data_IF_960452902267
#
_entry.id   IF_960452902267
#
_cell.length_a   1.000
_cell.length_b   1.000
_cell.length_c   1.000
_cell.angle_alpha   90.00
_cell.angle_beta   90.00
_cell.angle_gamma   90.00
#
_symmetry.space_group_name_H-M   'P 1'
#
loop_
_entity.id
_entity.type
_entity.pdbx_description
1 polymer ?
#
# COMPACT_ATOMS: atom_id res chain seq x y z
N UNK A 1 14.98 -8.65 16.62
CA UNK A 1 14.97 -8.14 15.24
C UNK A 1 16.46 -7.12 15.24
N UNK A 2 16.88 -6.83 16.44
CA UNK A 2 18.19 -5.82 16.56
C UNK A 2 19.57 -7.04 15.10
N UNK A 3 19.71 -8.33 15.86
CA UNK A 3 20.75 -8.99 14.98
C UNK A 3 20.85 -9.02 13.41
N UNK A 4 19.54 -8.85 12.72
CA UNK A 4 19.83 -9.14 11.47
C UNK A 4 19.92 -7.73 10.85
N UNK A 5 20.08 -6.44 11.47
CA UNK A 5 20.66 -5.48 10.65
C UNK A 5 21.80 -5.09 10.89
N UNK A 6 22.52 -5.89 12.20
CA UNK A 6 24.32 -5.42 12.55
C UNK A 6 25.00 -6.83 11.67
N UNK A 7 24.26 -7.79 11.30
CA UNK A 7 24.37 -9.22 10.21
C UNK A 7 24.56 -8.25 8.58
N UNK A 8 23.48 -7.45 8.69
CA UNK A 8 23.82 -6.66 7.05
C UNK A 8 24.75 -5.80 7.39
N UNK A 9 25.25 -5.36 7.70
CA UNK A 9 25.89 -3.81 8.23
C UNK A 9 27.22 -4.60 8.48
N UNK A 10 27.43 -5.66 8.93
CA UNK A 10 28.69 -6.57 9.11
C UNK A 10 29.23 -7.20 7.89
N UNK A 11 28.35 -7.47 7.04
CA UNK A 11 28.21 -8.31 5.54
C UNK A 11 28.41 -7.00 4.91
N UNK A 12 28.39 -5.96 4.63
CA UNK A 12 28.29 -4.75 3.74
C UNK A 12 29.81 -4.26 4.07
N UNK A 13 30.32 -4.18 5.45
CA UNK A 13 31.65 -3.66 5.29
C UNK A 13 32.65 -4.78 5.19
N UNK A 14 32.31 -6.18 5.12
CA UNK A 14 33.28 -7.30 4.65
C UNK A 14 33.62 -6.92 3.60
N UNK A 15 32.25 -6.81 2.45
CA UNK A 15 32.33 -6.14 1.33
C UNK A 15 33.03 -5.15 0.65
N UNK A 16 32.96 -4.13 1.54
CA UNK A 16 33.42 -2.74 0.77
C UNK A 16 34.80 -2.67 1.14
N UNK A 17 35.64 -3.41 1.48
CA UNK A 17 37.06 -3.45 1.67
C UNK A 17 37.66 -3.66 0.19
N UNK A 18 36.80 -4.16 -1.16
CA UNK A 18 37.71 -4.68 -2.12
C UNK A 18 37.65 -3.91 -3.71
N UNK A 19 36.29 -2.99 -3.71
CA UNK A 19 36.30 -2.43 -4.90
C UNK A 19 35.73 -0.84 -4.52
N UNK A 20 36.75 0.24 -4.95
CA UNK A 20 36.30 1.21 -5.15
C UNK A 20 35.39 1.82 -6.22
N UNK A 21 34.28 1.41 -5.90
CA UNK A 21 32.88 2.11 -6.95
C UNK A 21 32.87 3.49 -5.82
N UNK A 22 32.91 4.64 -5.81
CA UNK A 22 32.37 6.04 -4.63
C UNK A 22 30.57 5.92 -4.84
N UNK A 23 30.42 4.98 -3.68
CA UNK A 23 28.59 4.94 -3.19
C UNK A 23 28.09 6.49 -3.19
N UNK A 24 27.38 6.58 -4.48
CA UNK A 24 26.84 8.06 -3.86
C UNK A 24 25.43 7.74 -2.95
N UNK A 25 25.60 9.25 -2.56
CA UNK A 25 24.45 9.29 -0.84
C UNK A 25 22.85 8.92 -2.24
N UNK A 26 23.06 8.68 -3.24
CA UNK A 26 21.54 8.06 -4.22
C UNK A 26 21.51 6.78 -4.25
N UNK A 27 22.49 6.36 -4.22
CA UNK A 27 22.27 4.46 -3.98
C UNK A 27 22.21 4.46 -2.68
N UNK A 28 22.58 5.03 -1.84
CA UNK A 28 22.59 4.61 -0.54
C UNK A 28 20.87 4.69 0.23
N UNK A 29 20.49 5.81 -0.51
CA UNK A 29 19.34 6.68 -0.37
C UNK A 29 18.04 5.09 -0.96
N UNK A 30 18.53 4.40 -2.36
CA UNK A 30 17.98 3.95 -3.13
C UNK A 30 17.72 2.51 -2.26
N UNK A 31 18.84 1.54 -1.53
CA UNK A 31 19.10 0.47 -1.15
C UNK A 31 18.30 0.79 -0.21
N UNK A 32 18.35 2.23 1.07
CA UNK A 32 17.67 1.93 1.98
C UNK A 32 15.72 2.04 2.08
N UNK A 33 15.47 2.66 0.89
CA UNK A 33 14.03 2.78 0.40
C UNK A 33 13.74 1.41 -0.08
N UNK A 34 14.55 0.44 -0.93
CA UNK A 34 14.38 -1.31 -1.00
C UNK A 34 13.75 -2.07 -0.05
N UNK A 35 15.06 -1.94 0.82
CA UNK A 35 15.05 -2.43 2.44
C UNK A 35 14.08 -2.33 3.28
N UNK A 36 13.59 -0.72 3.32
CA UNK A 36 12.37 -0.73 3.66
C UNK A 36 10.90 -1.23 3.32
N UNK A 37 10.79 -1.38 1.64
CA UNK A 37 9.77 -1.92 1.15
C UNK A 37 9.88 -3.50 1.37
N UNK A 38 10.89 -4.21 1.69
CA UNK A 38 10.79 -5.36 2.28
C UNK A 38 10.21 -5.63 3.64
N UNK A 39 11.07 -4.63 4.68
CA UNK A 39 10.64 -4.96 5.95
C UNK A 39 9.10 -4.80 6.18
N UNK A 40 8.66 -3.81 5.78
CA UNK A 40 7.28 -3.72 5.40
C UNK A 40 6.38 -4.69 5.18
N UNK A 41 6.85 -5.20 3.98
CA UNK A 41 6.22 -6.49 3.54
C UNK A 41 6.08 -7.90 4.04
N UNK A 42 7.35 -8.19 4.78
CA UNK A 42 7.32 -8.86 5.79
C UNK A 42 6.38 -8.86 6.86
N UNK A 43 6.09 -7.38 7.72
CA UNK A 43 5.43 -7.63 8.56
C UNK A 43 4.10 -7.51 8.21
N UNK A 44 3.21 -6.68 6.94
CA UNK A 44 2.20 -6.91 6.95
C UNK A 44 1.47 -8.54 5.92
N UNK A 45 2.49 -9.12 5.79
CA UNK A 45 2.54 -10.79 5.46
C UNK A 45 2.05 -11.36 6.79
N UNK A 46 3.19 -11.24 7.84
CA UNK A 46 2.82 -11.44 9.14
C UNK A 46 1.55 -10.78 10.03
N UNK A 47 1.16 -9.83 9.63
CA UNK A 47 -0.32 -9.20 10.10
C UNK A 47 -1.44 -10.44 9.23
N UNK A 48 -1.25 -10.48 7.84
CA UNK A 48 -2.47 -10.75 7.48
C UNK A 48 -2.38 -12.34 7.42
N UNK A 49 -1.78 -13.32 8.05
CA UNK A 49 -1.53 -14.20 8.68
C UNK A 49 -2.43 -14.74 9.76
N UNK A 50 -1.89 -13.15 10.87
CA UNK A 50 -2.19 -13.06 12.30
C UNK A 50 -3.74 -12.84 12.23
N UNK A 51 -4.30 -12.38 11.49
CA UNK A 51 -5.27 -11.93 10.93
C UNK A 51 -6.58 -13.12 10.79
N UNK A 52 -6.02 -14.24 9.96
CA UNK A 52 -6.80 -15.37 9.40
C UNK A 52 -6.87 -16.05 10.86
N UNK A 53 -5.71 -16.27 11.11
CA UNK A 53 -5.33 -17.49 12.53
C UNK A 53 -6.90 -16.21 13.49
N UNK A 54 -6.70 -15.35 13.99
CA UNK A 54 -7.92 -14.94 15.20
C UNK A 54 -9.03 -14.59 14.59
N UNK A 55 -9.37 -13.88 13.30
CA UNK A 55 -10.76 -13.63 12.54
C UNK A 55 -11.56 -14.68 11.64
N UNK A 56 -10.42 -15.61 10.99
CA UNK A 56 -10.63 -16.63 9.62
C UNK A 56 -11.04 -15.80 8.65
N UNK A 57 -10.81 -14.48 8.60
CA UNK A 57 -10.71 -13.70 7.33
C UNK A 57 -9.55 -13.74 6.67
N UNK A 58 -9.72 -13.99 5.21
CA UNK A 58 -9.03 -13.91 4.51
C UNK A 58 -8.36 -13.05 3.92
N UNK A 59 -7.08 -12.02 4.74
CA UNK A 59 -6.56 -10.96 4.44
C UNK A 59 -5.54 -11.00 3.62
N UNK A 60 -5.07 -10.00 2.68
CA UNK A 60 -3.93 -10.20 2.26
C UNK A 60 -3.46 -8.73 1.90
N UNK A 61 -2.45 -8.43 2.29
CA UNK A 61 -1.93 -6.90 2.20
C UNK A 61 -0.49 -7.23 1.20
N UNK A 62 -0.83 -6.61 -0.07
CA UNK A 62 0.51 -6.82 -1.07
C UNK A 62 0.82 -5.61 -1.91
N UNK A 63 2.28 -5.36 -2.01
CA UNK A 63 2.97 -4.14 -3.05
C UNK A 63 2.35 -4.53 -4.66
N UNK A 64 2.14 -3.32 -5.26
CA UNK A 64 1.69 -2.90 -6.13
C UNK A 64 2.62 -2.33 -7.23
N UNK A 65 3.04 -2.83 -8.47
CA UNK A 65 3.93 -2.54 -9.50
C UNK A 65 4.18 -1.17 -9.13
N UNK A 66 5.12 -0.48 -9.77
CA UNK A 66 5.27 0.84 -9.67
C UNK A 66 4.72 1.32 -11.33
N UNK A 67 3.66 2.48 -11.66
CA UNK A 67 3.31 2.26 -12.82
C UNK A 67 3.98 2.90 -13.64
N UNK A 68 4.43 2.04 -14.71
CA UNK A 68 5.12 2.39 -16.34
C UNK A 68 4.26 3.75 -17.02
N UNK A 69 3.22 3.55 -16.64
CA UNK A 69 1.75 4.36 -17.30
C UNK A 69 0.90 4.95 -16.86
N UNK A 70 1.29 6.21 -16.31
CA UNK A 70 0.42 7.28 -15.02
C UNK A 70 -0.76 7.34 -15.79
N UNK A 71 -1.52 7.02 -16.84
CA UNK A 71 -2.55 7.02 -17.30
C UNK A 71 -3.93 5.54 -16.76
N UNK A 72 -3.40 4.83 -16.51
CA UNK A 72 -3.89 3.66 -16.11
C UNK A 72 -3.35 2.99 -14.97
N UNK A 73 -4.31 3.43 -14.15
CA UNK A 73 -3.80 3.16 -12.06
C UNK A 73 -4.11 1.56 -12.30
N UNK A 74 -2.46 1.03 -11.79
CA UNK A 74 -2.16 -0.29 -11.19
C UNK A 74 -3.15 -0.90 -10.62
N UNK A 75 -3.89 -0.40 -9.44
CA UNK A 75 -4.41 -0.86 -8.89
C UNK A 75 -5.98 -1.26 -8.92
N UNK A 76 -6.54 -0.29 -9.89
CA UNK A 76 -7.89 -0.66 -11.11
C UNK A 76 -7.92 -2.08 -11.82
N UNK A 77 -6.45 -2.27 -12.24
CA UNK A 77 -6.38 -3.52 -12.84
C UNK A 77 -6.73 -4.55 -11.85
N UNK A 78 -6.01 -4.59 -10.75
CA UNK A 78 -6.90 -5.87 -9.95
C UNK A 78 -8.30 -6.20 -10.18
N UNK A 79 -8.83 -5.24 -10.45
CA UNK A 79 -10.82 -5.65 -10.41
C UNK A 79 -11.17 -6.40 -11.97
N UNK A 80 -12.39 -7.17 -11.53
CA UNK A 80 -12.45 -8.01 -12.63
C UNK A 80 -13.07 -7.00 -13.85
N UNK A 81 -12.92 -7.23 -15.02
CA UNK A 81 -13.35 -6.54 -16.11
C UNK A 81 -14.92 -6.34 -16.26
N UNK A 82 -15.71 -6.82 -15.09
CA UNK A 82 -17.17 -7.16 -15.41
C UNK A 82 -17.44 -5.88 -13.92
N UNK A 83 -16.19 -5.67 -13.03
CA UNK A 83 -17.02 -4.26 -12.45
C UNK A 83 -16.68 -3.41 -12.99
N UNK A 84 -16.76 -3.00 -14.43
CA UNK A 84 -16.93 -2.00 -15.11
C UNK A 84 -17.90 -1.80 -16.14
N UNK A 85 -18.96 -3.01 -15.84
CA UNK A 85 -20.08 -3.10 -16.65
C UNK A 85 -20.94 -1.89 -15.93
N UNK A 86 -22.21 -1.82 -16.91
CA UNK A 86 -23.14 -1.25 -16.64
C UNK A 86 -23.94 -1.89 -15.19
N UNK A 87 -24.18 -1.09 -14.35
CA UNK A 87 -24.84 -1.85 -12.71
C UNK A 87 -23.92 -2.69 -11.81
N UNK A 88 -22.62 -2.08 -12.42
CA UNK A 88 -21.51 -2.41 -11.52
C UNK A 88 -20.24 -1.34 -10.81
N UNK A 89 -19.83 -1.42 -9.55
CA UNK A 89 -19.86 -0.67 -8.89
C UNK A 89 -18.77 0.36 -9.43
N UNK A 90 -17.66 -0.05 -10.72
CA UNK A 90 -16.40 0.73 -11.06
C UNK A 90 -17.33 1.19 -12.87
N UNK A 91 -18.57 1.26 -12.56
CA UNK A 91 -19.27 1.45 -14.02
C UNK A 91 -18.87 2.86 -14.24
N UNK A 92 -18.93 3.81 -13.54
CA UNK A 92 -18.62 5.54 -13.53
C UNK A 92 -17.11 5.34 -14.37
N UNK A 93 -16.36 4.87 -13.94
CA UNK A 93 -14.71 4.63 -14.09
C UNK A 93 -14.69 4.63 -15.20
N UNK A 94 -15.60 3.75 -15.77
CA UNK A 94 -14.77 3.07 -17.20
C UNK A 94 -14.47 4.17 -18.25
N UNK A 95 -15.80 5.30 -18.24
CA UNK A 95 -15.44 6.43 -18.96
C UNK A 95 -14.01 7.36 -18.93
N UNK A 96 -13.67 7.07 -17.75
CA UNK A 96 -12.93 7.92 -17.15
C UNK A 96 -11.73 7.66 -16.75
N UNK A 97 -11.61 6.08 -16.62
CA UNK A 97 -9.80 5.19 -15.89
C UNK A 97 -8.90 5.71 -16.80
N UNK A 98 -8.64 5.82 -17.98
CA UNK A 98 -7.55 6.46 -19.19
C UNK A 98 -7.16 7.76 -18.66
N UNK A 99 -8.27 8.58 -18.21
CA UNK A 99 -7.56 10.08 -18.05
C UNK A 99 -7.39 10.05 -16.42
N UNK A 100 -7.69 8.95 -15.62
CA UNK A 100 -7.05 9.01 -14.29
C UNK A 100 -5.80 9.05 -13.54
N UNK A 101 -5.01 10.50 -13.95
CA UNK A 101 -3.76 10.39 -13.69
C UNK A 101 -2.88 9.76 -12.28
N UNK A 102 -2.76 8.76 -11.85
CA UNK A 102 -1.94 8.82 -10.52
C UNK A 102 -0.87 7.06 -10.49
N UNK A 103 0.10 7.78 -9.56
CA UNK A 103 1.18 6.92 -9.57
C UNK A 103 0.74 5.60 -8.35
N UNK A 104 0.75 4.67 -9.12
CA UNK A 104 -0.11 3.48 -7.65
C UNK A 104 0.64 3.93 -6.62
N UNK A 105 -0.24 3.47 -5.52
CA UNK A 105 0.21 3.20 -4.62
C UNK A 105 1.05 2.44 -4.21
N UNK A 106 1.18 2.26 -3.10
CA UNK A 106 2.81 1.38 -2.73
C UNK A 106 2.39 -0.18 -2.63
N UNK A 107 1.31 -0.14 -1.67
CA UNK A 107 0.22 -1.59 -1.14
C UNK A 107 -1.27 -1.65 -1.44
N UNK A 108 -1.80 -2.54 -1.56
CA UNK A 108 -3.25 -2.68 -1.30
C UNK A 108 -3.55 -3.62 -0.27
N UNK A 109 -4.68 -3.36 0.69
CA UNK A 109 -5.68 -4.30 1.48
C UNK A 109 -5.98 -5.00 1.06
N UNK A 110 -6.90 -6.00 1.22
CA UNK A 110 -7.76 -6.61 0.63
C UNK A 110 -8.54 -7.64 1.18
N UNK A 111 -9.63 -8.45 1.39
CA UNK A 111 -10.29 -9.05 1.61
C UNK A 111 -11.03 -10.38 0.54
N UNK A 112 -10.12 -11.16 0.65
CA UNK A 112 -11.11 -12.42 -0.44
C UNK A 112 -11.68 -13.44 0.20
N UNK A 113 -13.13 -13.25 -0.84
CA UNK A 113 -14.06 -14.24 -0.22
C UNK A 113 -14.01 -15.81 -1.27
N UNK A 114 -12.92 -15.68 -1.87
CA UNK A 114 -13.23 -17.01 -2.57
C UNK A 114 -11.97 -17.54 -2.40
N UNK A 115 -12.28 -19.01 -2.01
CA UNK A 115 -11.36 -19.93 -1.35
C UNK A 115 -10.48 -20.26 -2.09
N UNK A 116 -10.76 -21.01 -3.59
CA UNK A 116 -9.56 -21.31 -4.42
C UNK A 116 -8.40 -20.12 -4.36
N UNK A 117 -8.98 -18.63 -4.57
CA UNK A 117 -7.82 -17.67 -4.59
C UNK A 117 -6.65 -17.56 -3.67
N UNK A 118 -7.39 -17.87 -2.17
CA UNK A 118 -7.03 -17.69 -0.59
C UNK A 118 -5.93 -18.63 -1.07
N UNK A 119 -6.22 -20.12 -0.86
CA UNK A 119 -5.65 -21.46 -1.40
C UNK A 119 -4.46 -21.14 -2.44
N UNK A 120 -4.28 -20.60 -3.29
CA UNK A 120 -3.39 -20.45 -4.57
C UNK A 120 -2.40 -18.65 -3.97
N UNK A 121 -3.18 -17.99 -3.22
CA UNK A 121 -2.16 -17.21 -2.33
C UNK A 121 -1.50 -17.39 -1.23
N UNK A 122 -1.77 -18.88 -0.53
CA UNK A 122 -1.50 -18.47 0.98
C UNK A 122 0.06 -18.69 0.62
N UNK A 123 0.60 -19.67 0.27
CA UNK A 123 2.05 -19.89 -0.30
C UNK A 123 2.98 -18.49 -0.30
N UNK A 124 2.22 -17.61 -1.24
CA UNK A 124 3.22 -16.58 -1.55
C UNK A 124 2.99 -15.56 -0.09
N UNK A 125 1.87 -15.47 0.83
CA UNK A 125 1.70 -14.50 2.09
C UNK A 125 3.19 -15.60 2.61
N UNK A 126 2.86 -16.70 3.13
CA UNK A 126 4.09 -17.55 4.26
C UNK A 126 5.18 -17.18 3.71
N UNK A 127 5.34 -16.81 2.14
CA UNK A 127 7.04 -17.09 1.52
C UNK A 127 6.92 -15.25 1.73
N UNK A 128 6.37 -13.98 1.63
CA UNK A 128 6.54 -12.81 2.49
C UNK A 128 6.63 -12.91 3.65
N UNK A 129 6.07 -13.33 4.51
CA UNK A 129 6.32 -13.24 5.76
C UNK A 129 8.35 -14.00 6.17
N UNK A 130 8.58 -14.61 5.23
CA UNK A 130 9.60 -15.26 6.37
C UNK A 130 10.63 -14.68 5.04
N UNK A 131 10.71 -14.64 4.40
CA UNK A 131 11.50 -14.17 2.63
C UNK A 131 11.22 -13.11 2.04
N UNK A 132 10.43 -12.23 2.73
CA UNK A 132 9.94 -10.74 1.98
C UNK A 132 11.46 -10.20 0.66
N UNK A 133 11.82 -10.69 0.67
CA UNK A 133 13.40 -9.90 -0.90
C UNK A 133 13.17 -11.02 -1.70
N UNK A 134 12.44 -12.08 -2.04
CA UNK A 134 12.69 -13.12 -2.52
C UNK A 134 10.74 -12.45 -3.92
N UNK A 135 9.80 -11.56 -3.02
CA UNK A 135 8.62 -11.66 -3.67
C UNK A 135 8.35 -10.00 -3.98
N UNK A 136 8.67 -9.38 -4.86
CA UNK A 136 8.54 -8.43 -5.87
C UNK A 136 6.64 -8.30 -5.62
N UNK A 137 6.13 -8.24 -6.79
CA UNK A 137 4.55 -7.89 -7.01
C UNK A 137 3.87 -9.38 -7.75
N UNK A 138 4.71 -10.77 -7.36
CA UNK A 138 3.66 -11.89 -7.81
C UNK A 138 2.44 -11.83 -7.11
N UNK A 139 2.38 -11.38 -5.94
CA UNK A 139 0.91 -11.60 -5.22
C UNK A 139 -0.12 -10.53 -6.05
N UNK A 140 0.58 -9.55 -6.56
CA UNK A 140 -0.17 -8.35 -7.45
C UNK A 140 -0.78 -9.05 -8.80
N UNK A 141 0.37 -9.95 -9.56
CA UNK A 141 0.12 -10.32 -10.90
C UNK A 141 -1.04 -11.64 -10.82
N UNK A 142 -0.76 -12.60 -9.74
CA UNK A 142 -1.57 -13.37 -8.99
C UNK A 142 -3.04 -12.82 -9.15
N UNK A 143 -3.48 -11.49 -8.50
CA UNK A 143 -4.68 -11.13 -8.22
C UNK A 143 -5.00 -10.19 -9.44
N UNK A 144 -4.28 -9.78 -10.55
CA UNK A 144 -4.45 -8.48 -11.99
C UNK A 144 -5.91 -9.52 -12.58
N UNK A 145 -6.81 -8.84 -12.19
CA UNK A 145 -8.44 -8.94 -12.79
C UNK A 145 -9.29 -9.78 -12.37
N UNK A 146 -8.93 -10.45 -10.81
CA UNK A 146 -9.50 -11.43 -10.21
C UNK A 146 -10.11 -11.00 -8.96
N UNK A 147 -10.37 -9.47 -8.49
CA UNK A 147 -11.13 -9.03 -7.45
C UNK A 147 -12.12 -8.49 -7.80
N UNK A 148 -13.15 -8.30 -7.12
CA UNK A 148 -13.98 -6.94 -6.88
C UNK A 148 -13.61 -6.17 -6.46
N UNK A 149 -14.47 -5.19 -6.56
CA UNK A 149 -14.41 -3.65 -6.64
C UNK A 149 -14.27 -3.31 -4.61
N UNK A 150 -15.59 -4.48 -3.97
CA UNK A 150 -15.55 -4.39 -2.45
C UNK A 150 -14.30 -5.10 -1.62
N UNK A 151 -14.05 -5.93 -2.40
CA UNK A 151 -12.64 -6.93 -2.00
C UNK A 151 -11.84 -5.91 -1.70
N UNK A 152 -11.36 -5.11 -2.37
CA UNK A 152 -10.71 -3.94 -2.67
C UNK A 152 -10.84 -3.15 -0.76
N UNK A 153 -10.30 -2.74 0.30
CA UNK A 153 -10.98 -2.48 1.43
C UNK A 153 -9.85 -1.12 2.04
N UNK A 154 -8.91 -0.82 1.38
CA UNK A 154 -7.77 0.10 1.07
C UNK A 154 -6.49 0.01 0.63
N UNK A 155 -5.75 1.23 0.87
CA UNK A 155 -4.33 1.07 -0.49
C UNK A 155 -3.57 2.01 0.49
N UNK A 156 -2.11 1.83 0.96
CA UNK A 156 -1.07 2.28 1.88
C UNK A 156 -0.23 3.09 0.73
N UNK A 157 1.08 4.19 1.76
CA UNK A 157 1.27 4.96 0.73
C UNK A 157 2.34 4.94 2.26
N UNK A 158 3.85 3.75 1.39
CA UNK A 158 4.90 3.84 2.62
C UNK A 158 6.02 4.56 2.02
N UNK A 159 6.20 5.77 2.59
CA UNK A 159 7.46 6.58 2.48
C UNK A 159 8.49 6.45 3.67
N UNK A 160 9.75 6.50 3.41
CA UNK A 160 10.80 6.82 4.35
C UNK A 160 10.74 8.41 5.09
N UNK A 161 10.88 9.02 4.30
CA UNK A 161 10.23 10.31 4.88
C UNK A 161 9.45 11.56 4.20
N UNK A 162 8.76 12.40 4.78
CA UNK A 162 7.47 13.49 4.47
C UNK A 162 8.37 14.53 4.04
N UNK A 163 9.60 14.51 2.81
CA UNK A 163 9.51 15.55 2.36
C UNK A 163 8.76 16.66 1.58
N UNK A 164 8.59 17.89 1.75
CA UNK A 164 7.86 18.64 0.61
C UNK A 164 7.30 18.25 -0.58
N UNK A 165 7.83 17.28 -1.48
CA UNK A 165 7.45 16.90 -2.75
C UNK A 165 7.06 15.47 -2.47
N UNK A 166 7.55 14.93 -1.48
CA UNK A 166 6.91 13.31 -1.34
C UNK A 166 5.24 13.36 -0.46
N UNK A 167 4.99 14.65 -0.08
CA UNK A 167 3.93 15.01 0.93
C UNK A 167 2.57 15.52 0.22
N UNK A 168 3.15 16.31 -0.99
CA UNK A 168 2.45 16.53 -2.05
C UNK A 168 1.77 14.80 -2.90
N UNK A 169 2.39 14.26 -3.63
CA UNK A 169 2.75 13.28 -4.08
C UNK A 169 1.54 12.68 -3.44
N UNK A 170 1.51 12.29 -2.14
CA UNK A 170 0.55 11.15 -1.11
C UNK A 170 -0.64 12.01 -0.92
N UNK A 171 -1.13 13.46 -0.72
CA UNK A 171 -1.89 14.49 -1.09
C UNK A 171 -2.98 13.97 -2.16
N UNK A 172 -1.81 14.49 -3.28
CA UNK A 172 -2.78 14.03 -4.41
C UNK A 172 -3.76 12.59 -4.72
N UNK A 173 -2.57 11.54 -4.30
CA UNK A 173 -3.11 10.15 -4.73
C UNK A 173 -4.39 10.03 -3.49
N UNK A 174 -4.03 10.01 -2.46
CA UNK A 174 -5.11 10.16 -1.45
C UNK A 174 -6.33 10.52 -2.30
N UNK A 175 -6.75 12.27 -2.87
CA UNK A 175 -7.57 12.77 -3.07
C UNK A 175 -8.11 12.01 -4.25
N UNK A 176 -7.25 11.39 -5.62
CA UNK A 176 -8.27 10.63 -6.84
C UNK A 176 -8.73 9.35 -6.38
N UNK A 177 -7.90 8.86 -5.17
CA UNK A 177 -7.85 7.19 -4.81
C UNK A 177 -9.78 7.47 -3.84
N UNK A 178 -9.46 8.08 -3.26
CA UNK A 178 -11.16 8.68 -2.30
C UNK A 178 -12.08 8.85 -3.19
N UNK A 179 -11.67 10.46 -4.70
CA UNK A 179 -12.91 10.63 -5.28
C UNK A 179 -13.40 9.06 -5.98
N UNK A 180 -12.75 8.15 -6.62
CA UNK A 180 -12.66 7.15 -7.26
C UNK A 180 -13.78 6.30 -6.38
N UNK A 181 -13.25 5.98 -5.07
CA UNK A 181 -13.59 5.22 -4.69
C UNK A 181 -15.50 5.63 -4.07
N UNK A 182 -15.51 6.84 -3.83
CA UNK A 182 -17.02 7.96 -3.48
C UNK A 182 -17.91 8.01 -4.80
N UNK A 183 -16.82 7.76 -6.13
CA UNK A 183 -18.19 7.72 -7.19
C UNK A 183 -18.63 6.68 -8.08
N UNK A 184 -17.50 5.53 -7.39
CA UNK A 184 -17.76 3.46 -7.03
C UNK A 184 -19.14 2.88 -5.97
N UNK A 185 -19.50 3.90 -5.24
CA UNK A 185 -20.16 3.47 -3.62
C UNK A 185 -19.24 2.60 -2.72
N UNK A 186 -18.26 2.72 -3.07
CA UNK A 186 -16.74 2.31 -2.49
C UNK A 186 -16.25 2.95 -1.07
N UNK A 187 -16.13 2.53 -0.06
CA UNK A 187 -15.04 3.08 1.07
C UNK A 187 -13.95 2.35 0.93
N UNK A 188 -13.30 2.56 0.25
CA UNK A 188 -11.90 2.62 0.06
C UNK A 188 -10.82 3.30 0.70
N UNK A 189 -10.46 2.89 2.48
CA UNK A 189 -9.55 3.65 2.73
C UNK A 189 -8.07 3.95 2.15
N UNK A 190 -7.95 5.31 2.89
CA UNK A 190 -6.26 5.33 2.22
C UNK A 190 -5.17 5.76 3.59
N UNK A 191 -3.96 4.67 3.72
CA UNK A 191 -3.31 5.04 4.92
C UNK A 191 -1.89 5.54 4.26
N UNK A 192 -1.28 6.28 5.36
CA UNK A 192 0.09 6.50 4.84
C UNK A 192 0.88 5.96 6.01
N UNK A 193 2.29 5.35 5.84
CA UNK A 193 2.99 4.92 6.57
C UNK A 193 4.66 5.56 6.77
N UNK A 194 5.47 5.86 7.35
CA UNK A 194 6.63 6.40 7.74
C UNK A 194 7.71 5.62 8.29
N UNK A 195 8.73 5.57 7.87
CA UNK A 195 9.74 5.35 8.84
C UNK A 195 10.31 6.61 9.49
N UNK A 196 10.52 7.86 9.33
CA UNK A 196 10.53 8.83 10.14
C UNK A 196 9.40 9.14 10.93
N UNK A 197 9.17 10.05 11.98
CA UNK A 197 8.36 10.77 12.54
C UNK A 197 7.69 11.37 11.81
N UNK A 198 5.85 11.76 11.97
CA UNK A 198 5.63 12.77 11.25
C UNK A 198 6.04 13.85 12.17
N UNK A 199 5.93 15.45 11.65
CA UNK A 199 6.28 16.34 11.97
C UNK A 199 4.31 17.05 12.02
N UNK A 200 4.64 17.99 13.45
CA UNK A 200 2.95 18.52 13.36
C UNK A 200 2.25 19.34 12.88
N UNK A 201 3.46 19.16 11.67
CA UNK A 201 2.64 20.08 10.14
C UNK A 201 2.36 18.58 9.25
N UNK A 202 2.93 17.83 8.94
CA UNK A 202 2.20 16.69 8.55
C UNK A 202 1.08 16.08 9.50
N UNK A 203 1.28 16.26 10.52
CA UNK A 203 0.11 15.29 11.53
C UNK A 203 -1.22 16.14 11.04
N UNK A 204 -0.96 17.69 10.86
CA UNK A 204 -2.46 19.01 10.88
C UNK A 204 -2.82 18.42 9.17
N UNK A 205 -1.92 18.20 8.36
CA UNK A 205 -1.86 18.08 7.28
C UNK A 205 -2.87 16.75 6.30
N UNK A 206 -2.61 15.74 6.89
CA UNK A 206 -3.12 14.54 6.95
C UNK A 206 -4.20 14.22 7.58
N UNK A 207 -4.29 14.21 9.18
CA UNK A 207 -5.09 13.94 9.72
C UNK A 207 -6.70 14.83 9.73
N UNK A 208 -6.39 16.23 9.46
CA UNK A 208 -7.17 17.55 9.28
C UNK A 208 -7.84 17.85 8.15
N UNK A 209 -6.89 17.19 6.89
CA UNK A 209 -7.37 17.75 5.22
C UNK A 209 -8.34 17.38 4.77
N UNK A 210 -9.43 18.45 4.88
CA UNK A 210 -10.60 17.50 3.69
C UNK A 210 -10.25 16.64 2.76
N UNK A 211 -10.93 15.79 2.16
CA UNK A 211 -10.73 15.20 1.19
C UNK A 211 -10.81 15.99 -0.56
N UNK A 212 -10.72 16.48 -1.16
CA UNK A 212 -11.32 17.90 -2.19
C UNK A 212 -12.77 17.24 -2.78
N UNK A 213 -12.83 16.05 -3.12
CA UNK A 213 -14.26 15.74 -3.39
C UNK A 213 -15.27 16.08 -2.37
N UNK A 214 -14.80 15.69 -1.30
CA UNK A 214 -15.54 16.33 0.24
C UNK A 214 -15.90 17.61 -0.13
N UNK A 215 -15.09 18.74 -0.11
CA UNK A 215 -15.14 20.01 -0.29
C UNK A 215 -16.40 20.13 -1.67
N UNK A 216 -16.05 19.34 -2.53
CA UNK A 216 -17.28 19.87 -4.00
C UNK A 216 -19.00 19.28 -3.35
N UNK A 217 -18.87 18.24 -2.53
CA UNK A 217 -20.09 18.12 -2.08
C UNK A 217 -20.35 18.56 -0.26
N UNK A 218 -19.51 19.64 0.05
CA UNK A 218 -20.57 20.34 1.30
C UNK A 218 -20.20 18.48 2.47
N UNK A 219 -19.39 18.08 2.73
CA UNK A 219 -18.62 16.95 3.21
C UNK A 219 -17.55 16.93 4.55
N UNK A 220 -17.30 17.27 5.49
CA UNK A 220 -16.09 16.97 6.21
C UNK A 220 -15.60 15.12 5.97
N UNK A 221 -15.32 15.35 4.91
CA UNK A 221 -14.49 14.00 4.61
C UNK A 221 -13.53 13.93 4.74
N UNK A 222 -12.42 13.02 5.60
CA UNK A 222 -11.06 13.09 5.61
C UNK A 222 -10.55 12.61 4.68
N UNK A 223 -9.30 13.26 3.90
CA UNK A 223 -8.18 12.80 3.34
C UNK A 223 -7.35 11.39 3.27
N UNK A 224 -6.85 11.56 4.53
CA UNK A 224 -5.62 10.77 4.71
C UNK A 224 -7.18 9.79 6.11
N UNK A 225 -7.12 8.34 6.18
CA UNK A 225 -7.83 7.96 6.86
C UNK A 225 -6.97 7.73 8.70
N UNK A 226 -5.83 7.19 8.36
CA UNK A 226 -4.73 7.49 9.84
C UNK A 226 -3.57 7.33 9.56
N UNK A 227 -2.59 7.72 10.00
CA UNK A 227 -0.84 7.56 9.61
C UNK A 227 -0.39 7.09 10.65
N UNK A 228 0.76 6.62 10.32
CA UNK A 228 1.38 5.49 11.27
C UNK A 228 2.68 5.40 10.75
N UNK A 229 4.33 6.07 12.39
CA UNK A 229 5.44 5.97 12.18
C UNK A 229 6.39 4.61 12.80
N UNK A 230 7.28 4.31 12.22
CA UNK A 230 7.87 3.40 13.03
C UNK A 230 7.89 2.05 12.93
N UNK A 231 6.90 1.73 11.82
CA UNK A 231 6.45 -0.30 12.02
C UNK A 231 6.01 -0.59 13.20
N UNK A 232 5.37 -0.03 14.10
CA UNK A 232 5.08 -0.46 15.42
C UNK A 232 4.22 -2.17 14.51
N UNK A 233 4.10 -3.45 15.12
CA UNK A 233 3.48 -4.26 15.00
C UNK A 233 2.21 -3.98 15.39
N UNK A 234 1.77 -3.34 16.05
CA UNK A 234 0.52 -3.38 17.08
C UNK A 234 -0.19 -1.82 16.26
N UNK A 235 0.84 -1.12 15.55
CA UNK A 235 -0.15 -0.14 14.50
C UNK A 235 -0.33 -0.51 13.43
N UNK A 236 0.17 -1.45 12.89
CA UNK A 236 -0.21 -2.25 11.42
C UNK A 236 -1.40 -3.11 12.01
N UNK A 237 -1.77 -3.73 13.02
CA UNK A 237 -3.06 -4.71 13.47
C UNK A 237 -3.60 -3.54 13.60
N UNK A 238 -4.12 -2.23 14.38
CA UNK A 238 -4.98 -1.80 14.70
C UNK A 238 -5.29 -0.47 12.98
N UNK A 239 -4.24 -0.08 12.34
CA UNK A 239 -4.62 -0.26 10.75
C UNK A 239 -5.72 -1.35 9.96
N UNK A 240 -4.77 -2.53 10.15
CA UNK A 240 -5.94 -3.66 9.31
C UNK A 240 -7.61 -3.67 9.96
N UNK A 241 -7.57 -3.55 11.47
CA UNK A 241 -8.64 -4.07 11.75
C UNK A 241 -9.60 -2.64 11.70
N UNK A 242 -9.35 -1.79 11.51
CA UNK A 242 -9.64 -0.44 11.32
C UNK A 242 -10.27 -0.31 9.87
N UNK A 243 -9.21 -1.06 8.54
CA UNK A 243 -9.59 -1.40 7.93
C UNK A 243 -11.01 -2.19 6.63
N UNK A 244 -11.11 -3.31 7.61
CA UNK A 244 -11.81 -3.89 7.49
C UNK A 244 -13.40 -4.00 8.61
N UNK A 245 -13.36 -3.77 9.46
CA UNK A 245 -14.89 -3.51 10.68
C UNK A 245 -14.92 -2.21 10.80
N UNK A 246 -14.57 -1.29 10.35
CA UNK A 246 -14.98 0.56 10.27
C UNK A 246 -14.67 1.36 8.90
#
# INVERSE_FOLDING_TARGET
MVNRVVAAYDNYHKQYQTKITKLTTGALNNSKGRWHEFIVTGLFAEVALDFYLKHQVSLIIFRIPNSRDETKPEYLKLCQNQEFQINYPLENIEAIKEKIFLSSPDYVISVIENDPLVHLIQPYIELQANQPEYLGVEVYDLLKGKLKAKEVKGVISVKVSNRPGRRYQALYETAMIKAVSYTSGQIWKYYMITAEDFSNSDKRIFSQGIAPHGIALNLDLKSVDNMYSDYKQQDLINLVEYAIFR
#
